data_IF_571811530723
#
_entry.id   IF_571811530723
#
_cell.length_a   1.000
_cell.length_b   1.000
_cell.length_c   1.000
_cell.angle_alpha   90.00
_cell.angle_beta   90.00
_cell.angle_gamma   90.00
#
_symmetry.space_group_name_H-M   'P 1'
#
loop_
_entity.id
_entity.type
_entity.pdbx_description
1 polymer ?
#
# COMPACT_ATOMS: atom_id res chain seq x y z
N UNK A 1 -19.10 -22.32 -2.58
CA UNK A 1 -20.22 -21.25 -3.80
C UNK A 1 -21.40 -22.09 -3.52
N UNK A 2 -22.42 -20.66 -2.43
CA UNK A 2 -23.50 -20.78 -2.94
C UNK A 2 -24.56 -20.06 -4.09
N UNK A 3 -25.51 -20.00 -4.69
CA UNK A 3 -26.39 -19.26 -5.42
C UNK A 3 -27.62 -18.39 -4.63
N UNK A 4 -27.88 -17.66 -5.52
CA UNK A 4 -28.70 -16.56 -5.33
C UNK A 4 -29.04 -16.17 -6.59
N UNK A 5 -30.41 -15.72 -6.30
CA UNK A 5 -30.75 -14.59 -7.59
C UNK A 5 -31.47 -13.38 -7.49
N UNK A 6 -31.13 -12.68 -8.04
CA UNK A 6 -31.87 -10.82 -8.28
C UNK A 6 -32.48 -10.75 -9.33
N UNK A 7 -33.54 -10.37 -9.75
CA UNK A 7 -34.21 -9.82 -11.08
C UNK A 7 -33.98 -10.67 -12.33
N UNK A 8 -34.13 -12.20 -11.95
CA UNK A 8 -33.97 -13.07 -12.41
C UNK A 8 -32.57 -13.47 -12.90
N UNK A 9 -31.27 -12.88 -12.83
CA UNK A 9 -30.17 -13.40 -12.61
C UNK A 9 -29.72 -14.07 -11.65
N UNK A 10 -29.24 -15.08 -12.00
CA UNK A 10 -28.51 -16.48 -10.77
C UNK A 10 -26.89 -15.95 -10.78
N UNK A 11 -27.02 -15.73 -9.15
CA UNK A 11 -25.40 -15.45 -8.97
C UNK A 11 -24.83 -16.65 -8.40
N UNK A 12 -23.73 -17.07 -8.23
CA UNK A 12 -23.24 -18.33 -7.65
C UNK A 12 -21.51 -17.34 -7.43
N UNK A 13 -21.77 -17.59 -5.91
CA UNK A 13 -20.67 -16.84 -5.70
C UNK A 13 -19.97 -17.96 -3.93
N UNK A 14 -18.77 -18.03 -3.40
CA UNK A 14 -18.60 -18.70 -2.17
C UNK A 14 -18.75 -16.79 -1.44
N UNK A 15 -19.56 -16.98 -0.32
CA UNK A 15 -20.43 -15.67 1.00
C UNK A 15 -18.98 -15.78 1.79
N UNK A 16 -18.17 -16.37 1.92
CA UNK A 16 -16.92 -16.15 2.98
C UNK A 16 -15.85 -15.27 2.27
N UNK A 17 -16.29 -14.77 0.92
CA UNK A 17 -15.15 -13.83 -0.01
C UNK A 17 -16.04 -12.27 0.10
N UNK A 18 -17.62 -12.40 0.21
CA UNK A 18 -18.33 -10.71 0.83
C UNK A 18 -17.36 -10.03 1.29
N UNK A 19 -16.67 -9.83 1.90
CA UNK A 19 -16.12 -8.92 2.71
C UNK A 19 -14.90 -8.48 1.81
N UNK A 20 -14.43 -9.12 0.71
CA UNK A 20 -13.48 -8.79 -0.27
C UNK A 20 -14.15 -7.98 -1.29
N UNK A 21 -15.43 -8.38 -1.77
CA UNK A 21 -16.22 -8.21 -2.51
C UNK A 21 -17.13 -6.74 -2.64
N UNK A 22 -16.75 -6.10 -1.52
CA UNK A 22 -17.46 -5.07 -0.79
C UNK A 22 -16.78 -3.91 -1.53
N UNK A 23 -18.32 -3.03 -2.30
CA UNK A 23 -17.58 -1.92 -3.34
C UNK A 23 -17.87 -2.27 -4.35
N UNK A 24 -18.12 -3.60 -4.46
CA UNK A 24 -17.64 -3.98 -6.59
C UNK A 24 -18.86 -3.94 -7.12
N UNK A 25 -18.69 -3.05 -8.11
CA UNK A 25 -20.19 -2.94 -9.50
C UNK A 25 -19.82 -3.33 -10.20
N UNK A 26 -20.50 -4.47 -11.15
CA UNK A 26 -21.17 -4.78 -12.13
C UNK A 26 -21.37 -3.81 -13.31
N UNK A 27 -20.74 -3.57 -14.20
CA UNK A 27 -21.54 -2.44 -15.07
C UNK A 27 -21.14 -3.16 -16.20
N UNK A 28 -21.97 -2.21 -17.51
CA UNK A 28 -21.60 -2.52 -18.94
C UNK A 28 -20.86 -1.52 -19.70
N UNK A 29 -20.12 -1.43 -19.93
CA UNK A 29 -19.17 -0.59 -20.69
C UNK A 29 -20.05 -0.07 -22.19
N UNK A 30 -20.41 1.24 -22.21
CA UNK A 30 -21.65 1.90 -23.03
C UNK A 30 -20.96 1.82 -24.23
N UNK A 31 -19.75 1.98 -24.60
CA UNK A 31 -18.83 1.79 -26.05
C UNK A 31 -18.96 0.66 -26.66
N UNK A 32 -18.34 -0.10 -25.79
CA UNK A 32 -17.98 -1.73 -26.35
C UNK A 32 -19.81 -2.91 -26.17
N UNK A 33 -20.02 -2.38 -24.99
CA UNK A 33 -21.34 -3.06 -24.24
C UNK A 33 -20.46 -4.57 -23.86
N UNK A 34 -19.40 -4.74 -23.20
CA UNK A 34 -18.74 -5.67 -22.53
C UNK A 34 -18.94 -5.45 -21.03
N UNK A 35 -19.42 -6.32 -20.33
CA UNK A 35 -19.59 -6.25 -19.00
C UNK A 35 -18.28 -6.29 -18.17
N UNK A 36 -17.96 -5.19 -17.59
CA UNK A 36 -17.22 -5.02 -16.30
C UNK A 36 -17.00 -4.99 -15.03
N UNK A 37 -16.32 -5.50 -14.29
CA UNK A 37 -15.99 -5.63 -13.09
C UNK A 37 -14.96 -4.55 -12.16
N UNK A 38 -15.50 -3.53 -11.52
CA UNK A 38 -15.01 -2.70 -10.93
C UNK A 38 -14.86 -2.73 -9.49
N UNK A 39 -14.13 -2.33 -9.12
CA UNK A 39 -14.00 -1.89 -7.81
C UNK A 39 -12.97 -1.22 -7.34
N UNK A 40 -13.25 -0.02 -6.95
CA UNK A 40 -12.42 1.41 -6.66
C UNK A 40 -11.45 0.55 -5.46
N UNK A 41 -11.88 0.19 -4.36
CA UNK A 41 -11.68 -0.54 -3.39
C UNK A 41 -11.06 -1.94 -2.91
N UNK A 42 -11.10 -2.79 -4.25
CA UNK A 42 -10.26 -4.09 -4.48
C UNK A 42 -8.86 -3.13 -5.10
N UNK A 43 -8.03 -3.03 -3.45
CA UNK A 43 -6.87 -2.74 -4.18
C UNK A 43 -6.37 -4.16 -3.66
N UNK A 44 -5.54 -4.65 -4.70
CA UNK A 44 -5.12 -6.12 -4.16
C UNK A 44 -4.60 -6.09 -3.02
N UNK A 45 -5.09 -6.91 -2.61
CA UNK A 45 -4.43 -7.13 -0.95
C UNK A 45 -5.25 -6.18 -0.08
N UNK A 46 -6.03 -6.61 0.78
CA UNK A 46 -6.58 -6.34 2.37
C UNK A 46 -6.00 -6.44 3.32
N UNK A 47 -4.99 -5.30 3.91
CA UNK A 47 -4.10 -5.12 4.75
C UNK A 47 -4.70 -6.00 5.94
N UNK A 48 -3.73 -7.08 6.62
CA UNK A 48 -4.42 -7.34 7.31
C UNK A 48 -3.67 -6.66 9.14
N UNK A 49 -4.47 -7.44 10.13
CA UNK A 49 -3.94 -6.82 11.57
C UNK A 49 -4.20 -5.55 12.17
N UNK A 50 -3.36 -5.17 12.87
CA UNK A 50 -4.03 -3.78 13.07
C UNK A 50 -2.74 -2.72 11.94
N UNK A 51 -3.27 -1.34 13.29
CA UNK A 51 -2.56 -0.45 11.98
C UNK A 51 -0.90 -0.49 11.88
N UNK A 52 -0.61 -1.10 12.97
CA UNK A 52 1.28 -1.10 12.53
C UNK A 52 1.38 -2.10 11.25
N UNK A 53 0.56 -3.46 11.66
CA UNK A 53 1.03 -4.83 10.87
C UNK A 53 0.50 -3.98 9.45
N UNK A 54 -0.73 -3.22 9.06
CA UNK A 54 -0.80 -2.96 7.64
C UNK A 54 0.51 -1.89 7.36
N UNK A 55 0.61 -0.62 8.15
CA UNK A 55 1.92 -0.27 7.60
C UNK A 55 3.09 -0.73 7.80
N UNK A 56 3.68 -1.84 8.23
CA UNK A 56 4.59 -3.38 7.74
C UNK A 56 4.59 -3.93 6.68
N UNK A 57 3.11 -4.48 6.11
CA UNK A 57 3.00 -5.00 5.11
C UNK A 57 3.17 -3.93 3.71
N UNK A 58 3.02 -2.84 4.08
CA UNK A 58 2.57 -1.65 3.08
C UNK A 58 4.52 -1.65 2.52
N UNK A 59 4.95 -1.13 3.64
CA UNK A 59 6.47 -1.36 3.37
C UNK A 59 7.54 -2.33 3.22
N UNK A 60 7.32 -3.83 3.19
CA UNK A 60 7.78 -4.64 2.77
C UNK A 60 7.09 -5.27 1.99
N UNK A 61 5.70 -5.30 1.36
CA UNK A 61 5.68 -6.08 -0.32
C UNK A 61 5.28 -4.73 -1.23
N UNK A 62 5.08 -3.69 -0.65
CA UNK A 62 5.35 -2.22 -1.83
C UNK A 62 6.17 -1.42 -2.02
N UNK A 63 6.63 -0.67 -0.91
CA UNK A 63 7.48 0.41 -0.94
C UNK A 63 8.99 -0.23 -1.07
N UNK A 64 9.38 -1.21 -0.46
CA UNK A 64 11.09 -1.85 0.02
C UNK A 64 11.08 -2.28 -2.02
N UNK A 65 10.23 -2.97 -2.11
CA UNK A 65 10.38 -3.27 -4.13
C UNK A 65 10.80 -2.67 -4.65
N UNK A 66 10.21 -1.04 -4.76
CA UNK A 66 10.10 0.49 -5.44
C UNK A 66 11.11 1.10 -4.81
N UNK A 67 11.77 0.79 -3.76
CA UNK A 67 13.07 1.85 -3.05
C UNK A 67 14.39 0.86 -3.44
N UNK A 68 14.32 -0.32 -3.20
CA UNK A 68 15.39 -1.58 -4.15
C UNK A 68 15.88 -1.00 -4.98
N UNK A 69 14.87 -0.67 -6.25
CA UNK A 69 15.68 -0.25 -7.65
C UNK A 69 16.40 0.92 -7.41
N UNK A 70 16.43 2.26 -6.68
CA UNK A 70 17.26 3.04 -6.28
C UNK A 70 18.62 2.34 -5.41
N UNK A 71 18.26 1.27 -4.52
CA UNK A 71 19.72 0.68 -3.69
C UNK A 71 19.05 1.51 -2.91
N UNK A 72 17.96 1.80 -2.14
CA UNK A 72 17.80 1.89 -0.69
C UNK A 72 16.85 0.75 -0.08
N UNK A 73 16.58 1.44 1.23
CA UNK A 73 15.48 0.19 2.13
C UNK A 73 14.28 1.33 2.60
N UNK A 74 13.40 1.05 3.30
CA UNK A 74 13.00 1.62 4.11
C UNK A 74 12.27 0.99 5.15
N UNK A 75 12.36 1.40 6.78
CA UNK A 75 12.15 0.48 8.10
C UNK A 75 10.91 1.30 8.78
N UNK A 76 10.40 1.01 9.51
CA UNK A 76 9.29 1.48 10.49
C UNK A 76 10.06 1.89 11.97
N UNK A 77 10.15 2.87 12.17
CA UNK A 77 10.72 3.64 13.17
C UNK A 77 10.03 3.16 14.48
N UNK A 78 9.15 4.23 14.16
CA UNK A 78 7.64 4.29 15.58
C UNK A 78 6.10 4.78 15.02
N UNK A 79 5.65 4.79 15.15
CA UNK A 79 4.04 5.18 15.07
C UNK A 79 3.69 5.96 16.54
N UNK A 80 3.19 7.44 16.46
CA UNK A 80 3.10 7.95 17.56
C UNK A 80 1.69 8.44 17.10
N UNK A 81 0.41 8.72 17.57
CA UNK A 81 -1.06 8.78 17.48
C UNK A 81 -1.36 9.54 15.99
N UNK A 82 -1.18 7.86 15.24
CA UNK A 82 -1.34 7.76 13.84
C UNK A 82 -0.33 8.53 12.60
N UNK A 83 0.76 9.10 13.14
CA UNK A 83 1.78 9.61 12.18
C UNK A 83 3.06 8.23 12.27
N UNK A 84 3.43 8.15 11.21
CA UNK A 84 4.47 7.36 11.46
C UNK A 84 5.86 7.79 10.58
N UNK A 85 6.83 7.17 11.24
CA UNK A 85 8.13 7.63 11.47
C UNK A 85 9.05 6.67 11.11
N UNK A 86 9.49 6.88 9.71
CA UNK A 86 10.60 5.91 8.90
C UNK A 86 11.47 6.27 9.07
N UNK A 87 12.43 5.18 8.89
CA UNK A 87 14.21 5.21 8.48
C UNK A 87 14.39 4.36 7.46
N UNK A 88 14.96 5.70 6.04
CA UNK A 88 15.99 5.32 4.97
C UNK A 88 17.31 4.42 4.88
N UNK A 89 16.99 3.68 4.44
CA UNK A 89 18.92 3.34 4.62
C UNK A 89 19.58 2.84 3.23
N UNK A 90 20.77 2.45 3.40
CA UNK A 90 21.57 2.11 1.71
C UNK A 90 21.66 3.39 1.21
N UNK A 91 21.33 3.38 -0.52
CA UNK A 91 21.53 4.56 -1.27
C UNK A 91 20.30 5.58 -0.70
N UNK A 92 20.07 5.51 -0.25
CA UNK A 92 18.96 6.65 0.31
C UNK A 92 19.13 7.37 1.68
N UNK A 93 20.23 7.12 2.25
CA UNK A 93 20.93 7.32 3.92
C UNK A 93 22.01 8.40 3.54
N UNK A 94 22.97 9.05 2.13
CA UNK A 94 24.27 9.21 1.93
C UNK A 94 24.12 10.31 1.21
N UNK A 95 22.93 10.96 0.34
CA UNK A 95 22.95 12.23 0.27
C UNK A 95 21.65 13.17 0.74
N UNK A 96 22.02 14.03 1.61
CA UNK A 96 20.86 14.82 2.04
C UNK A 96 19.98 15.27 0.92
N UNK A 97 19.94 15.18 -0.63
CA UNK A 97 19.24 15.66 -1.29
C UNK A 97 18.69 14.75 -1.99
N UNK A 98 19.11 13.42 -2.35
CA UNK A 98 18.73 12.22 -2.58
C UNK A 98 17.21 11.74 -1.40
N UNK A 99 15.66 12.00 -1.93
CA UNK A 99 15.08 12.14 -2.93
C UNK A 99 13.60 12.90 -2.64
N UNK A 100 13.39 14.57 -2.36
CA UNK A 100 12.32 14.64 -2.29
C UNK A 100 11.25 13.72 -3.43
N UNK A 101 11.83 13.86 -4.60
CA UNK A 101 10.52 12.66 -5.32
C UNK A 101 10.65 11.35 -4.77
N UNK A 102 11.75 10.55 -4.63
CA UNK A 102 11.51 8.97 -3.89
C UNK A 102 10.75 9.02 -2.64
N UNK A 103 10.52 10.05 -1.59
CA UNK A 103 9.93 10.45 -0.27
C UNK A 103 8.60 10.77 -0.23
N UNK A 104 8.30 11.67 -1.45
CA UNK A 104 7.22 11.99 -2.06
C UNK A 104 6.15 10.75 -2.21
N UNK A 105 6.97 9.83 -3.43
CA UNK A 105 6.74 8.63 -4.11
C UNK A 105 5.80 7.39 -2.63
N UNK A 106 7.14 7.39 -1.94
CA UNK A 106 6.83 6.78 -0.46
C UNK A 106 5.62 7.59 0.21
N UNK A 107 5.41 8.22 0.40
CA UNK A 107 4.35 9.21 1.17
C UNK A 107 3.22 8.76 0.58
N UNK A 108 2.70 9.12 -0.84
CA UNK A 108 1.55 9.12 -1.65
C UNK A 108 1.31 7.42 -1.41
N UNK A 109 2.39 6.77 -1.52
CA UNK A 109 2.07 5.04 -1.78
C UNK A 109 1.50 4.64 -0.42
N UNK A 110 2.13 5.22 0.26
CA UNK A 110 1.85 4.73 1.85
C UNK A 110 0.06 5.20 2.23
N UNK A 111 0.08 6.26 2.10
CA UNK A 111 -1.28 7.07 2.21
C UNK A 111 -2.59 6.43 1.70
N UNK A 112 -1.94 6.15 0.08
CA UNK A 112 -3.24 5.43 -0.83
C UNK A 112 -3.45 3.68 0.17
N UNK A 113 -2.25 3.27 0.27
CA UNK A 113 -2.37 2.00 0.93
C UNK A 113 -3.29 1.53 2.34
N UNK A 114 -2.97 2.74 3.40
CA UNK A 114 -3.08 2.61 4.33
C UNK A 114 -3.79 4.23 5.12
N UNK A 115 -5.19 4.92 4.53
CA UNK A 115 -5.94 5.53 4.10
C UNK A 115 -5.58 6.62 6.16
N UNK A 116 -5.73 5.49 7.14
CA UNK A 116 -5.55 5.94 8.42
C UNK A 116 -4.83 6.50 8.71
N UNK A 117 -3.39 6.89 7.81
CA UNK A 117 -1.82 7.32 8.23
C UNK A 117 -2.33 9.32 8.34
N UNK A 118 -1.95 9.58 9.38
CA UNK A 118 -1.95 11.25 9.38
C UNK A 118 -1.34 12.21 8.92
N UNK A 119 0.16 11.32 9.08
CA UNK A 119 1.22 11.82 8.57
C UNK A 119 2.92 10.98 8.90
N UNK A 120 3.33 11.88 7.41
CA UNK A 120 4.66 10.20 7.40
C UNK A 120 6.22 11.22 7.85
N UNK A 121 6.86 10.88 8.50
CA UNK A 121 8.17 11.73 8.95
C UNK A 121 9.57 10.77 8.69
N UNK A 122 10.31 11.53 8.59
CA UNK A 122 11.76 11.07 8.27
C UNK A 122 12.81 11.08 9.72
N UNK A 123 12.70 9.80 9.86
CA UNK A 123 13.92 9.98 11.16
C UNK A 123 14.83 9.58 11.09
N UNK A 124 15.79 9.57 9.88
CA UNK A 124 16.76 8.92 9.46
C UNK A 124 18.23 10.14 9.54
N UNK A 125 19.17 9.49 10.23
CA UNK A 125 20.21 10.36 10.64
C UNK A 125 20.90 10.43 9.03
N UNK A 126 21.05 11.74 8.47
CA UNK A 126 21.42 11.70 7.34
C UNK A 126 23.08 12.16 7.76
N UNK A 127 23.44 12.85 8.38
CA UNK A 127 24.99 13.34 8.80
C UNK A 127 25.71 12.01 9.39
N UNK A 128 25.00 11.06 9.44
CA UNK A 128 26.24 9.92 9.88
C UNK A 128 26.81 8.61 8.73
N UNK A 129 26.40 8.97 7.94
CA UNK A 129 26.77 8.13 6.45
C UNK A 129 27.60 7.16 6.14
N UNK A 130 27.00 5.80 7.01
CA UNK A 130 27.44 5.09 6.83
C UNK A 130 26.36 3.60 6.15
N UNK A 131 26.60 3.40 4.93
CA UNK A 131 25.62 2.38 4.38
C UNK A 131 25.87 1.06 5.48
N UNK A 132 25.00 0.50 5.92
CA UNK A 132 25.20 -0.65 7.06
C UNK A 132 24.97 -2.22 5.82
N UNK A 133 24.11 -1.94 4.70
CA UNK A 133 23.38 -2.93 4.31
C UNK A 133 24.14 -4.05 3.43
N UNK A 134 25.52 -3.25 3.02
CA UNK A 134 25.64 -4.12 1.75
C UNK A 134 27.54 -4.47 2.36
N UNK A 135 27.62 -5.51 2.82
CA UNK A 135 28.94 -6.05 2.68
C UNK A 135 29.37 -7.84 2.26
#
# INVERSE_FOLDING_TARGET
MQRFEKEGIVFWMDFSLLPFLEGTKIQIDEDTGEIEVVNEGLGIRKLRGNFEDRVRQVLDEQVNPMVASHGGVVSLSRIENGEVFLRFGGGCQGCGMVDVTLKQGVEVMMKESVPDIVAIHDATDHDSGSNPYYR
#
